data_IF_511226581567
#
_entry.id   IF_511226581567
#
_cell.length_a   1.000
_cell.length_b   1.000
_cell.length_c   1.000
_cell.angle_alpha   90.00
_cell.angle_beta   90.00
_cell.angle_gamma   90.00
#
_symmetry.space_group_name_H-M   'P 1'
#
loop_
_entity.id
_entity.type
_entity.pdbx_description
1 polymer ?
#
# COMPACT_ATOMS: atom_id res chain seq x y z
N UNK A 1 -9.82 21.27 -4.66
CA UNK A 1 -8.60 21.63 -3.58
C UNK A 1 -7.64 20.01 -3.28
N UNK A 2 -6.74 19.98 -4.11
CA UNK A 2 -6.10 18.90 -3.55
C UNK A 2 -6.04 18.47 -2.14
N UNK A 3 -6.14 17.30 -1.42
CA UNK A 3 -5.52 17.43 0.12
C UNK A 3 -4.75 17.08 -0.39
N UNK A 4 -3.10 17.79 0.73
CA UNK A 4 -1.96 17.41 0.65
C UNK A 4 -2.27 16.89 1.55
N UNK A 5 -1.45 15.75 1.48
CA UNK A 5 -1.29 14.38 2.88
C UNK A 5 -0.69 15.04 4.11
N UNK A 6 -1.97 15.87 5.48
CA UNK A 6 -0.68 15.80 6.56
C UNK A 6 0.77 14.93 7.44
N UNK A 7 1.31 15.41 7.71
CA UNK A 7 2.41 14.84 8.93
C UNK A 7 1.18 13.67 9.90
N UNK A 8 1.83 12.65 10.08
CA UNK A 8 1.13 12.03 11.16
C UNK A 8 1.39 11.95 12.57
N UNK A 9 1.16 12.47 13.20
CA UNK A 9 1.38 12.10 14.64
C UNK A 9 0.08 11.28 15.81
N UNK A 10 1.14 10.47 16.19
CA UNK A 10 0.81 9.33 17.36
C UNK A 10 -0.24 9.83 18.18
N UNK A 11 -0.03 10.68 19.14
CA UNK A 11 -0.72 11.65 20.37
C UNK A 11 -1.51 11.80 19.55
N UNK A 12 -1.77 13.11 18.47
CA UNK A 12 -3.35 13.27 17.74
C UNK A 12 -4.31 12.04 17.19
N UNK A 13 -3.22 10.96 16.70
CA UNK A 13 -4.61 10.18 16.32
C UNK A 13 -5.13 9.16 17.40
N UNK A 14 -4.77 9.14 18.59
CA UNK A 14 -5.14 8.33 19.71
C UNK A 14 -5.95 9.63 20.59
N UNK A 15 -5.88 10.53 20.27
CA UNK A 15 -6.75 11.94 20.69
C UNK A 15 -8.27 11.94 19.96
N UNK A 16 -8.60 11.49 18.85
CA UNK A 16 -9.12 11.75 17.35
C UNK A 16 -10.19 10.42 18.10
N UNK A 17 -9.43 9.35 17.79
CA UNK A 17 -10.18 7.94 18.10
C UNK A 17 -10.46 7.88 19.47
N UNK A 18 -9.90 8.04 20.39
CA UNK A 18 -10.49 7.64 21.89
C UNK A 18 -9.52 8.79 22.84
N UNK A 19 -10.22 10.31 23.06
CA UNK A 19 -9.92 11.01 24.31
C UNK A 19 -9.90 10.51 25.62
N UNK A 20 -10.80 9.33 25.83
CA UNK A 20 -10.20 9.05 27.51
C UNK A 20 -9.15 8.39 27.54
N UNK A 21 -8.84 7.15 26.51
CA UNK A 21 -7.88 6.36 26.34
C UNK A 21 -6.28 7.45 25.58
N UNK A 22 -6.56 8.46 25.44
CA UNK A 22 -5.63 8.75 25.05
C UNK A 22 -5.11 10.05 26.90
N UNK A 23 -5.56 10.02 27.12
CA UNK A 23 -5.64 11.08 28.66
C UNK A 23 -4.65 10.47 29.28
N UNK A 24 -5.19 8.98 29.65
CA UNK A 24 -4.43 7.92 30.34
C UNK A 24 -3.30 7.88 29.86
N UNK A 25 -2.92 7.50 28.46
CA UNK A 25 -1.41 7.16 28.53
C UNK A 25 -0.30 7.82 28.82
N UNK A 26 0.83 7.10 29.71
CA UNK A 26 1.78 8.46 29.50
C UNK A 26 2.74 8.70 28.70
N UNK A 27 3.30 9.57 28.73
CA UNK A 27 3.95 10.03 27.48
C UNK A 27 5.24 9.46 26.97
N UNK A 28 5.92 8.92 28.17
CA UNK A 28 6.87 7.49 27.64
C UNK A 28 6.56 6.61 26.51
N UNK A 29 4.49 6.06 26.93
CA UNK A 29 4.35 5.03 25.90
C UNK A 29 3.91 5.80 24.98
N UNK A 30 4.12 7.36 24.28
CA UNK A 30 4.19 7.60 23.18
C UNK A 30 5.00 7.83 22.52
N UNK A 31 6.66 7.68 23.05
CA UNK A 31 7.47 8.23 22.72
C UNK A 31 8.14 6.68 22.03
N UNK A 32 7.84 5.73 22.32
CA UNK A 32 7.74 4.47 22.52
C UNK A 32 7.17 4.02 21.00
N UNK A 33 5.68 3.93 21.07
CA UNK A 33 5.20 4.27 20.08
C UNK A 33 5.64 5.04 18.53
N UNK A 34 5.86 6.53 19.08
CA UNK A 34 6.84 7.32 18.12
C UNK A 34 7.59 6.53 17.28
N UNK A 35 8.61 6.01 17.83
CA UNK A 35 10.26 5.00 17.89
C UNK A 35 9.70 3.99 16.83
N UNK A 36 8.35 3.14 17.11
CA UNK A 36 8.09 1.68 16.77
C UNK A 36 7.16 2.09 15.19
N UNK A 37 6.47 2.80 15.35
CA UNK A 37 6.10 3.21 13.93
C UNK A 37 6.94 4.30 13.09
N UNK A 38 8.34 4.34 13.42
CA UNK A 38 9.30 5.00 12.56
C UNK A 38 8.48 7.00 12.11
N UNK A 39 7.88 7.41 13.52
CA UNK A 39 6.90 8.50 12.72
C UNK A 39 7.52 9.85 12.13
N UNK A 40 8.80 10.14 12.73
CA UNK A 40 9.84 11.12 11.90
C UNK A 40 9.81 10.56 10.55
N UNK A 41 10.33 9.02 10.52
CA UNK A 41 10.75 9.11 9.01
C UNK A 41 9.17 8.77 8.14
N UNK A 42 8.48 8.31 8.55
CA UNK A 42 7.41 8.92 7.87
C UNK A 42 6.76 10.38 7.49
N UNK A 43 6.85 11.20 8.17
CA UNK A 43 6.46 12.80 8.21
C UNK A 43 7.69 13.31 6.77
N UNK A 44 9.17 13.13 7.51
CA UNK A 44 10.11 13.27 6.61
C UNK A 44 9.77 13.00 5.29
N UNK A 45 9.33 11.42 5.10
CA UNK A 45 8.98 10.89 3.47
C UNK A 45 7.80 12.18 3.26
N UNK A 46 6.77 12.05 3.54
CA UNK A 46 5.06 12.80 3.63
C UNK A 46 5.83 13.96 3.04
N UNK A 47 6.71 14.94 3.56
CA UNK A 47 6.90 15.94 3.72
C UNK A 47 8.15 16.19 2.03
N UNK A 48 8.69 15.01 1.98
CA UNK A 48 9.82 15.01 0.64
C UNK A 48 8.71 14.66 -0.72
N UNK A 49 7.53 13.46 -0.83
CA UNK A 49 6.64 12.54 -1.46
C UNK A 49 5.14 13.29 -1.44
N UNK A 50 5.21 13.91 -0.53
CA UNK A 50 3.42 13.67 -0.39
C UNK A 50 2.21 14.27 -1.32
N UNK A 51 3.06 15.36 -1.82
CA UNK A 51 2.51 15.38 -3.57
C UNK A 51 2.12 14.48 -4.52
N UNK A 52 3.23 13.67 -4.48
CA UNK A 52 3.07 12.47 -5.49
C UNK A 52 1.90 11.87 -5.44
N UNK A 53 1.73 11.04 -6.33
CA UNK A 53 0.26 9.57 -7.24
C UNK A 53 0.78 8.47 -7.33
N UNK A 54 0.22 7.69 -7.24
CA UNK A 54 0.01 6.48 -8.01
C UNK A 54 1.41 6.03 -7.99
N UNK A 55 2.43 5.90 -9.64
CA UNK A 55 3.78 5.51 -9.74
C UNK A 55 4.83 5.93 -9.30
N UNK A 56 4.50 7.69 -9.26
CA UNK A 56 5.41 8.46 -8.94
C UNK A 56 6.17 8.23 -7.31
N UNK A 57 4.33 8.23 -6.72
CA UNK A 57 4.61 8.04 -5.20
C UNK A 57 4.91 6.86 -4.64
N UNK A 58 4.59 5.53 -5.51
CA UNK A 58 5.38 4.00 -5.19
C UNK A 58 6.74 4.54 -5.47
N UNK A 59 7.26 4.98 -6.38
CA UNK A 59 9.06 5.21 -6.87
C UNK A 59 9.58 6.25 -5.75
N UNK A 60 9.03 7.01 -5.23
CA UNK A 60 9.23 8.08 -3.81
C UNK A 60 9.55 6.81 -2.74
N UNK A 61 8.69 5.93 -2.20
CA UNK A 61 9.28 5.25 -1.38
C UNK A 61 10.00 4.58 -1.72
N UNK A 62 10.44 3.55 -2.79
CA UNK A 62 11.75 3.21 -3.25
C UNK A 62 12.56 3.75 -2.80
N UNK A 63 12.90 4.95 -3.38
CA UNK A 63 14.11 5.77 -3.22
C UNK A 63 13.89 6.04 -1.94
N UNK A 64 13.16 6.54 -0.98
CA UNK A 64 13.41 7.24 0.13
C UNK A 64 13.96 5.87 1.08
N UNK A 65 13.69 4.24 1.21
CA UNK A 65 13.87 3.58 1.54
C UNK A 65 15.49 2.70 1.37
N UNK A 66 16.34 3.34 0.34
CA UNK A 66 16.65 2.82 -0.38
C UNK A 66 17.45 1.90 -1.13
N UNK A 67 15.74 0.97 -1.78
CA UNK A 67 15.16 -0.05 -2.09
C UNK A 67 15.68 -0.39 -3.85
N UNK A 68 16.58 -1.25 -4.13
CA UNK A 68 16.83 -1.35 -5.74
C UNK A 68 16.28 -2.73 -6.21
N UNK A 69 16.29 -2.95 -7.08
CA UNK A 69 15.37 -4.31 -7.37
C UNK A 69 15.72 -4.59 -8.73
N UNK A 70 16.20 -5.89 -9.18
CA UNK A 70 16.24 -6.36 -11.01
C UNK A 70 15.25 -7.32 -10.91
N UNK A 71 14.91 -7.51 -12.17
CA UNK A 71 13.30 -7.90 -13.02
C UNK A 71 14.64 -8.71 -14.19
N UNK A 72 14.67 -10.53 -13.66
CA UNK A 72 15.00 -11.19 -14.62
C UNK A 72 13.42 -11.94 -15.34
N UNK A 73 13.59 -12.49 -16.62
CA UNK A 73 12.20 -12.77 -17.30
C UNK A 73 11.65 -11.76 -17.78
N UNK A 74 12.07 -10.23 -18.09
CA UNK A 74 11.12 -9.31 -18.43
C UNK A 74 10.61 -9.64 -19.61
N UNK A 75 11.28 -10.39 -20.60
CA UNK A 75 10.73 -10.47 -22.08
C UNK A 75 9.75 -11.17 -22.16
N UNK A 76 8.97 -11.94 -20.93
CA UNK A 76 8.29 -13.34 -20.87
C UNK A 76 6.98 -12.48 -20.26
N UNK A 77 6.88 -10.51 -19.58
CA UNK A 77 5.84 -9.99 -19.93
C UNK A 77 5.12 -9.97 -21.03
N UNK A 78 3.66 -10.29 -21.17
CA UNK A 78 2.66 -9.81 -22.02
C UNK A 78 2.68 -8.53 -22.42
N UNK A 79 2.09 -8.17 -23.83
CA UNK A 79 2.05 -6.85 -24.22
C UNK A 79 1.09 -5.99 -23.67
N UNK A 80 1.25 -4.79 -23.75
CA UNK A 80 0.51 -3.54 -22.76
C UNK A 80 -1.08 -4.01 -23.30
N UNK A 81 -1.36 -4.45 -24.52
CA UNK A 81 -2.77 -4.10 -24.97
C UNK A 81 -3.97 -4.96 -24.62
N UNK A 82 -3.40 -6.01 -23.68
CA UNK A 82 -4.49 -7.31 -23.26
C UNK A 82 -4.66 -6.96 -21.84
N UNK A 83 -5.51 -7.68 -21.13
CA UNK A 83 -5.95 -7.69 -19.89
C UNK A 83 -5.13 -8.72 -19.28
N UNK A 84 -4.77 -8.01 -17.83
CA UNK A 84 -3.84 -9.26 -17.09
C UNK A 84 -4.09 -9.29 -15.81
N UNK A 85 -3.64 -10.89 -14.78
CA UNK A 85 -3.92 -10.68 -13.73
C UNK A 85 -2.66 -11.16 -13.22
N UNK A 86 -1.51 -10.21 -12.50
CA UNK A 86 -0.03 -10.40 -11.91
C UNK A 86 -0.11 -10.95 -10.85
N UNK A 87 0.20 -12.32 -10.34
CA UNK A 87 -0.24 -13.15 -9.00
C UNK A 87 1.23 -13.18 -9.26
N UNK A 88 1.75 -13.17 -7.50
CA UNK A 88 2.52 -12.95 -7.06
C UNK A 88 2.42 -13.58 -5.79
N UNK A 89 3.90 -14.21 -5.00
CA UNK A 89 4.16 -14.39 -3.45
C UNK A 89 4.41 -12.63 -2.77
N UNK A 90 4.27 -13.21 -1.75
CA UNK A 90 4.27 -11.83 -0.55
C UNK A 90 5.57 -12.34 0.59
N UNK A 91 6.98 -12.37 -0.21
CA UNK A 91 8.07 -12.80 0.56
C UNK A 91 8.26 -11.86 2.13
N UNK A 92 8.52 -10.42 1.69
CA UNK A 92 9.00 -8.93 2.15
C UNK A 92 7.96 -8.29 3.00
N UNK A 93 6.37 -8.58 2.61
CA UNK A 93 5.59 -7.63 3.28
C UNK A 93 5.50 -6.36 2.26
N UNK A 94 5.19 -4.79 2.90
CA UNK A 94 4.89 -3.63 1.98
C UNK A 94 5.99 -3.27 0.46
N UNK A 95 6.82 -3.93 1.10
CA UNK A 95 8.30 -3.66 -0.28
C UNK A 95 7.70 -4.58 -1.60
N UNK A 96 6.89 -5.88 -1.62
CA UNK A 96 6.87 -6.45 -2.99
C UNK A 96 5.77 -5.96 -3.54
N UNK A 97 4.60 -5.01 -2.79
CA UNK A 97 3.61 -4.23 -3.17
C UNK A 97 3.82 -3.17 -4.07
N UNK A 98 5.17 -2.19 -3.45
CA UNK A 98 5.45 -1.08 -4.02
C UNK A 98 6.22 -1.65 -5.27
N UNK A 99 7.04 -2.55 -5.34
CA UNK A 99 8.20 -2.52 -6.14
C UNK A 99 7.44 -3.10 -7.58
N UNK A 100 5.98 -4.14 -7.18
CA UNK A 100 5.49 -4.68 -7.90
C UNK A 100 4.59 -3.41 -8.69
N UNK A 101 4.18 -2.24 -8.27
CA UNK A 101 3.69 -0.86 -8.91
C UNK A 101 4.87 -0.44 -9.45
N UNK A 102 5.98 -0.43 -8.96
CA UNK A 102 7.00 0.15 -9.57
C UNK A 102 6.93 -0.09 -11.16
N UNK A 103 7.47 -1.22 -11.12
CA UNK A 103 7.71 -2.43 -12.01
C UNK A 103 6.87 -2.33 -13.11
N UNK A 104 5.59 -2.58 -12.90
CA UNK A 104 4.14 -2.73 -13.96
C UNK A 104 3.71 -1.40 -14.16
N UNK A 105 3.79 -0.58 -13.48
CA UNK A 105 3.37 0.75 -13.99
C UNK A 105 4.50 1.40 -14.79
N UNK A 106 5.54 1.34 -14.93
CA UNK A 106 6.28 1.36 -15.73
C UNK A 106 6.20 1.09 -17.67
N UNK A 107 5.34 -0.47 -17.31
CA UNK A 107 5.04 -0.97 -18.71
C UNK A 107 3.50 -0.49 -19.25
N UNK A 108 2.06 -0.84 -17.73
CA UNK A 108 1.13 -1.09 -17.90
C UNK A 108 0.61 0.46 -17.60
N UNK A 109 -0.35 1.26 -18.35
CA UNK A 109 -0.97 2.44 -17.72
C UNK A 109 -1.70 2.64 -16.73
N UNK A 110 -2.92 1.29 -16.49
CA UNK A 110 -3.66 1.10 -15.98
C UNK A 110 -3.22 0.15 -14.47
N UNK A 111 -3.04 -0.05 -13.27
CA UNK A 111 -2.68 -0.87 -12.19
C UNK A 111 -3.57 -0.63 -11.32
N UNK A 112 -4.49 -1.93 -10.78
CA UNK A 112 -5.33 -2.30 -9.69
C UNK A 112 -5.01 -3.29 -9.00
N UNK A 113 -4.70 -3.00 -7.47
CA UNK A 113 -4.00 -3.69 -6.74
C UNK A 113 -5.20 -3.91 -5.22
N UNK A 114 -6.07 -4.88 -5.25
CA UNK A 114 -7.15 -5.18 -4.08
C UNK A 114 -5.72 -5.08 -2.82
N UNK A 115 -5.75 -4.46 -2.06
CA UNK A 115 -5.90 -4.24 -0.39
C UNK A 115 -6.65 -4.18 0.70
N UNK A 116 -6.15 -4.60 2.20
CA UNK A 116 -6.59 -4.51 2.99
C UNK A 116 -7.57 -3.01 3.56
N UNK A 117 -7.99 -2.38 4.33
CA UNK A 117 -8.61 -1.00 4.76
C UNK A 117 -7.13 -0.77 5.11
N UNK A 118 -6.45 -1.16 6.16
CA UNK A 118 -5.17 -0.12 6.75
C UNK A 118 -4.08 0.52 5.39
N UNK A 119 -4.64 -0.34 4.14
CA UNK A 119 -3.30 0.37 3.16
C UNK A 119 -3.96 1.51 2.12
N UNK A 120 -5.61 1.37 2.46
CA UNK A 120 -6.39 2.38 2.05
C UNK A 120 -6.03 3.83 2.62
N UNK A 121 -5.51 4.01 3.59
CA UNK A 121 -5.35 5.12 4.43
C UNK A 121 -4.07 5.91 3.74
N UNK A 122 -3.09 5.31 2.53
CA UNK A 122 -2.38 5.83 2.26
C UNK A 122 -2.87 5.81 0.38
N UNK A 123 -3.41 7.94 0.97
CA UNK A 123 -4.41 8.19 0.22
C UNK A 123 -3.77 8.47 -1.66
N UNK A 124 -2.39 8.18 -1.60
CA UNK A 124 -1.46 8.64 -2.43
C UNK A 124 -1.35 7.64 -3.74
N UNK A 125 -2.19 6.30 -3.22
CA UNK A 125 -2.50 5.28 -3.52
C UNK A 125 -3.94 4.83 -4.34
N UNK A 126 -4.85 5.57 -3.77
CA UNK A 126 -6.02 5.18 -3.84
C UNK A 126 -6.49 5.20 -5.85
N UNK A 127 -5.72 5.75 -6.70
CA UNK A 127 -6.11 5.37 -8.22
C UNK A 127 -5.63 3.87 -8.45
N UNK A 128 -4.52 3.59 -7.87
CA UNK A 128 -4.22 2.06 -7.94
C UNK A 128 -4.98 0.99 -7.18
N UNK A 129 -5.03 1.71 -5.58
CA UNK A 129 -5.68 0.36 -4.56
C UNK A 129 -7.23 0.18 -4.44
N UNK A 130 -7.44 -0.58 -4.27
CA UNK A 130 -9.17 -1.31 -4.21
C UNK A 130 -9.05 -1.56 -3.19
N UNK A 131 -10.12 -1.35 -2.21
CA UNK A 131 -10.15 -2.06 -0.73
C UNK A 131 -11.33 -3.71 -0.92
N UNK A 132 -10.60 -4.40 -0.35
CA UNK A 132 -10.79 -5.79 -0.05
C UNK A 132 -11.21 -6.03 1.61
N UNK A 133 -12.88 -5.65 1.71
CA UNK A 133 -13.19 -5.59 2.97
C UNK A 133 -13.82 -7.16 2.83
N UNK A 134 -13.25 -7.88 4.05
CA UNK A 134 -14.58 -9.47 3.94
C UNK A 134 -15.36 -9.20 4.96
N UNK A 135 -15.78 -8.04 5.47
CA UNK A 135 -17.17 -7.93 6.40
C UNK A 135 -17.49 -6.69 6.44
N UNK A 136 -19.40 -6.75 6.51
CA UNK A 136 -19.73 -5.08 6.61
C UNK A 136 -20.72 -4.79 5.05
N UNK A 137 -21.29 -3.94 5.00
CA UNK A 137 -22.06 -2.84 3.78
C UNK A 137 -21.03 -2.77 3.16
N UNK A 138 -20.01 -2.57 3.15
CA UNK A 138 -18.80 -1.98 2.37
C UNK A 138 -18.24 -3.08 1.66
N UNK A 139 -18.45 -4.61 2.11
CA UNK A 139 -18.12 -5.76 1.16
C UNK A 139 -18.84 -5.82 -0.17
N UNK A 140 -19.89 -5.46 -0.51
CA UNK A 140 -20.97 -5.02 -1.35
C UNK A 140 -20.01 -4.15 -2.41
N UNK A 141 -19.95 -3.15 -1.98
CA UNK A 141 -19.18 -1.81 -2.64
C UNK A 141 -17.82 -2.08 -2.95
N UNK A 142 -16.84 -2.99 -2.65
CA UNK A 142 -15.73 -3.30 -2.27
C UNK A 142 -16.04 -4.51 -3.60
N UNK A 143 -16.87 -5.61 -3.41
CA UNK A 143 -17.13 -6.86 -4.49
C UNK A 143 -17.77 -6.02 -6.55
N UNK A 144 -17.99 -4.79 -5.87
CA UNK A 144 -18.21 -4.20 -7.08
C UNK A 144 -17.30 -3.53 -8.05
N UNK A 145 -15.93 -2.70 -7.36
CA UNK A 145 -15.11 -2.24 -7.34
C UNK A 145 -14.09 -3.18 -8.02
N UNK A 146 -14.36 -4.29 -7.27
CA UNK A 146 -13.12 -5.69 -7.65
C UNK A 146 -13.58 -6.46 -9.12
N UNK A 147 -15.07 -6.20 -9.52
CA UNK A 147 -15.92 -6.86 -10.49
C UNK A 147 -15.17 -5.33 -12.07
N UNK A 148 -15.86 -4.43 -11.61
CA UNK A 148 -15.43 -3.60 -12.65
C UNK A 148 -14.03 -3.19 -12.79
N UNK A 149 -13.25 -3.35 -11.99
CA UNK A 149 -11.53 -3.69 -12.55
C UNK A 149 -10.88 -4.99 -13.48
N UNK A 150 -11.41 -5.88 -12.92
CA UNK A 150 -11.67 -7.37 -13.97
C UNK A 150 -12.87 -6.67 -15.24
N UNK A 151 -13.38 -6.14 -15.41
CA UNK A 151 -14.18 -5.83 -16.60
C UNK A 151 -13.52 -4.85 -17.43
N UNK A 152 -12.31 -3.74 -16.65
CA UNK A 152 -12.01 -2.68 -17.25
C UNK A 152 -10.74 -3.08 -18.10
N UNK A 153 -9.76 -2.43 -18.38
CA UNK A 153 -8.80 -2.63 -19.24
C UNK A 153 -7.55 -2.05 -18.53
N UNK A 154 -7.92 -2.64 -16.66
CA UNK A 154 -6.86 -2.11 -16.24
C UNK A 154 -5.76 -3.64 -15.92
N UNK A 155 -4.71 -3.39 -15.55
CA UNK A 155 -3.86 -4.88 -14.87
C UNK A 155 -4.13 -4.62 -13.58
N UNK A 156 -4.79 -6.04 -12.77
CA UNK A 156 -4.95 -6.01 -11.94
C UNK A 156 -3.54 -7.30 -11.02
N UNK A 157 -2.96 -6.83 -10.19
CA UNK A 157 -1.83 -7.55 -9.25
C UNK A 157 -2.44 -8.12 -8.08
N UNK A 158 -2.19 -8.94 -7.63
CA UNK A 158 -2.61 -9.68 -6.65
C UNK A 158 -1.62 -10.59 -5.29
N UNK A 159 -1.48 -10.91 -3.99
CA UNK A 159 -1.52 -12.01 -3.46
C UNK A 159 -2.85 -12.68 -3.44
N UNK A 160 -2.28 -13.79 -3.85
CA UNK A 160 -2.97 -14.83 -4.17
C UNK A 160 -3.53 -15.59 -2.25
N UNK A 161 -2.13 -15.67 -1.80
CA UNK A 161 -1.45 -15.90 -0.27
C UNK A 161 -2.82 -15.26 1.03
N UNK A 162 -2.68 -14.09 0.48
CA UNK A 162 -3.40 -12.54 1.09
C UNK A 162 -2.89 -12.42 2.60
N UNK A 163 -1.68 -12.96 2.55
CA UNK A 163 -0.61 -12.54 3.99
C UNK A 163 1.07 -12.53 3.36
N UNK A 164 1.52 -12.11 4.56
CA UNK A 164 3.15 -12.32 4.13
C UNK A 164 3.55 -14.16 4.28
N UNK A 165 4.66 -14.26 3.47
CA UNK A 165 4.95 -15.51 3.53
C UNK A 165 5.67 -15.84 4.95
N UNK A 166 5.56 -16.79 5.48
CA UNK A 166 6.23 -17.26 6.81
C UNK A 166 6.86 -19.00 6.46
N UNK A 167 7.98 -18.59 7.46
CA UNK A 167 8.49 -19.77 7.61
C UNK A 167 7.49 -20.84 8.78
N UNK A 168 7.57 -21.74 8.09
CA UNK A 168 6.83 -22.66 9.37
C UNK A 168 7.89 -24.64 8.94
N UNK A 169 7.99 -24.47 10.47
CA UNK A 169 8.70 -25.18 10.48
C UNK A 169 10.34 -25.46 9.75
N UNK A 170 10.80 -24.45 8.93
CA UNK A 170 11.83 -23.96 8.36
C UNK A 170 12.10 -24.24 6.40
N UNK A 171 10.18 -24.43 6.22
CA UNK A 171 9.92 -24.09 5.10
C UNK A 171 8.91 -22.93 4.73
N UNK A 172 9.12 -22.30 3.49
CA UNK A 172 8.46 -21.17 3.16
C UNK A 172 7.82 -21.69 2.26
#
# INVERSE_FOLDING_TARGET
>A
MEETVKPIYIEQLFKSKNPKLARWIPKFVYSFLKRVICQDQINDFISKYGDQKGLDFAEGILEYLDISYIIEGKENLPTPDGRYIFAANHALGGPDGIILISFLGKIYKKLKFPVNDLLMNLKNLNNIFLPVNKHGALAKEAAVDLENAFASDAQVITFPAGMVSRKVKGVV
#
